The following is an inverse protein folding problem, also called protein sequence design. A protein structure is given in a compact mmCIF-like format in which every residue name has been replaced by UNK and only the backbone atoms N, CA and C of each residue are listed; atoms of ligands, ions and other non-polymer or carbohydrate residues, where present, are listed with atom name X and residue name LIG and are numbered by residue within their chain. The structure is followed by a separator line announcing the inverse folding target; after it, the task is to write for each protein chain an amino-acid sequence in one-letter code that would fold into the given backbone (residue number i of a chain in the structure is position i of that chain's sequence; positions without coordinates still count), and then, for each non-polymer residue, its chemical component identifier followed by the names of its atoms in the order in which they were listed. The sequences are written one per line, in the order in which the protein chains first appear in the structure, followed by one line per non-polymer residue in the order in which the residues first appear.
data_IF_027864796100
#
_entry.id   IF_027864796100
#
_cell.length_a   1.000
_cell.length_b   1.000
_cell.length_c   1.000
_cell.angle_alpha   90.00
_cell.angle_beta   90.00
_cell.angle_gamma   90.00
#
_symmetry.space_group_name_H-M   'P 1'
#
loop_
_entity.id
_entity.type
_entity.pdbx_description
1 polymer ?
#
# COMPACT_ATOMS: atom_id res chain seq x y z
N UNK A 1 6.96 15.54 23.60
CA UNK A 1 7.36 16.68 23.52
C UNK A 1 6.69 17.28 24.97
N UNK A 2 5.13 17.42 25.29
CA UNK A 2 4.62 18.37 26.52
C UNK A 2 5.10 17.87 27.49
N UNK A 3 5.07 16.40 27.49
CA UNK A 3 5.73 15.55 29.34
C UNK A 3 7.08 16.11 28.62
N UNK A 4 8.10 16.00 27.84
CA UNK A 4 9.36 16.49 28.32
C UNK A 4 9.47 17.94 28.95
N UNK A 5 8.71 18.59 28.35
CA UNK A 5 8.81 20.13 28.89
C UNK A 5 8.04 20.24 30.63
N UNK A 6 7.13 19.35 30.72
CA UNK A 6 6.96 19.05 32.21
C UNK A 6 8.20 18.77 33.52
N UNK A 7 8.79 17.94 32.72
CA UNK A 7 9.53 17.20 33.91
C UNK A 7 11.00 17.64 33.67
N UNK A 8 11.53 18.77 32.51
CA UNK A 8 12.56 19.12 32.40
C UNK A 8 12.10 20.52 32.64
N UNK A 9 13.18 21.33 33.58
CA UNK A 9 12.71 23.02 33.27
C UNK A 9 13.79 24.02 32.54
N UNK A 10 13.72 22.84 31.01
CA UNK A 10 13.91 23.72 29.63
C UNK A 10 13.41 24.81 29.33
N UNK A 11 14.31 25.53 28.83
CA UNK A 11 13.22 26.92 28.72
C UNK A 11 12.71 26.37 27.02
N UNK A 12 11.45 27.41 26.30
CA UNK A 12 11.18 27.16 25.38
C UNK A 12 12.01 27.13 24.19
N UNK A 13 13.24 27.68 24.35
CA UNK A 13 13.64 27.97 23.09
C UNK A 13 14.87 26.84 22.85
N UNK A 14 14.94 25.50 23.60
CA UNK A 14 16.05 25.17 23.72
C UNK A 14 15.52 23.73 23.65
N UNK A 15 13.47 23.41 23.95
CA UNK A 15 12.67 22.45 23.58
C UNK A 15 12.04 22.45 22.15
N UNK A 16 12.51 23.95 21.39
CA UNK A 16 11.89 24.15 20.14
C UNK A 16 13.41 23.80 19.37
N UNK A 17 14.49 24.06 19.97
CA UNK A 17 15.97 23.28 19.10
C UNK A 17 15.67 21.97 19.16
N UNK A 18 15.59 21.41 20.10
CA UNK A 18 15.89 19.81 20.41
C UNK A 18 14.54 19.32 19.57
N UNK A 19 13.74 19.99 19.26
CA UNK A 19 12.63 19.39 18.38
C UNK A 19 12.02 19.57 17.42
N UNK A 20 13.17 20.57 16.66
CA UNK A 20 12.83 21.78 15.64
C UNK A 20 11.05 21.94 15.31
N UNK A 21 10.98 22.25 16.75
CA UNK A 21 9.47 23.01 16.52
C UNK A 21 9.49 24.16 17.00
N UNK A 22 7.98 25.37 16.10
CA UNK A 22 8.56 26.58 16.46
C UNK A 22 7.69 26.88 17.94
N UNK A 23 8.41 28.05 18.91
CA UNK A 23 7.85 28.14 19.99
C UNK A 23 6.90 28.48 20.27
N UNK A 24 5.96 29.11 19.07
CA UNK A 24 4.69 29.61 19.28
C UNK A 24 3.56 28.12 19.24
N UNK A 25 3.88 27.28 18.60
CA UNK A 25 3.29 26.12 18.58
C UNK A 25 3.37 25.18 19.38
N UNK A 26 4.59 25.27 20.41
CA UNK A 26 4.91 24.20 21.47
C UNK A 26 3.57 25.50 22.47
N UNK A 27 4.03 26.61 22.84
CA UNK A 27 3.05 27.44 23.61
C UNK A 27 1.90 27.47 23.45
N UNK A 28 1.07 27.28 22.36
CA UNK A 28 -0.44 26.87 21.83
C UNK A 28 -0.78 25.28 22.39
N UNK A 29 0.30 24.07 22.23
CA UNK A 29 -0.37 23.00 22.28
C UNK A 29 0.14 23.16 24.39
N UNK A 30 0.85 23.25 24.90
CA UNK A 30 0.88 23.93 26.27
C UNK A 30 -0.51 24.06 26.87
N UNK A 31 -1.21 25.39 26.49
CA UNK A 31 -2.75 26.10 26.56
C UNK A 31 -3.76 24.60 26.12
N UNK A 32 -3.71 24.47 24.94
CA UNK A 32 -4.62 23.49 25.17
C UNK A 32 -4.73 22.17 25.98
N UNK A 33 -3.34 21.55 25.89
CA UNK A 33 -3.00 20.76 26.81
C UNK A 33 -3.97 21.05 28.32
N UNK A 34 -3.70 22.00 29.02
CA UNK A 34 -3.44 22.54 30.04
C UNK A 34 -5.42 23.18 30.17
N UNK A 35 -6.34 23.05 29.52
CA UNK A 35 -7.58 23.44 28.92
C UNK A 35 -8.43 21.87 29.06
N UNK A 36 -7.71 21.28 28.05
CA UNK A 36 -8.79 20.14 27.53
C UNK A 36 -8.00 18.43 27.86
N UNK A 37 -6.92 18.53 28.37
CA UNK A 37 -5.91 17.75 28.63
C UNK A 37 -5.27 17.08 27.46
N UNK A 38 -5.36 15.52 27.29
CA UNK A 38 -4.83 14.88 26.24
C UNK A 38 -5.33 14.99 24.68
N UNK A 39 -6.50 15.29 25.21
CA UNK A 39 -7.67 14.79 23.98
C UNK A 39 -7.42 16.25 23.03
N UNK A 40 -6.98 17.96 23.79
CA UNK A 40 -6.74 18.79 22.84
C UNK A 40 -5.69 18.85 21.71
N UNK A 41 -4.50 17.28 22.47
CA UNK A 41 -3.46 17.15 21.27
C UNK A 41 -3.52 16.38 20.35
N UNK A 42 -4.89 15.39 20.07
CA UNK A 42 -5.06 14.69 19.08
C UNK A 42 -5.68 15.14 17.90
N UNK A 43 -5.58 14.44 16.84
CA UNK A 43 -5.47 15.37 15.62
C UNK A 43 -6.96 15.77 15.18
N UNK A 44 -7.60 17.00 15.35
CA UNK A 44 -8.90 16.98 14.93
C UNK A 44 -8.96 17.20 13.69
N UNK A 45 -10.22 17.17 12.69
CA UNK A 45 -10.21 17.63 11.18
C UNK A 45 -10.38 18.79 11.46
N UNK A 46 -9.58 19.13 11.02
CA UNK A 46 -9.47 20.96 10.48
C UNK A 46 -10.73 21.36 9.63
N UNK A 47 -10.70 22.44 9.53
CA UNK A 47 -11.86 22.90 9.19
C UNK A 47 -13.49 22.54 8.98
N UNK A 48 -14.20 22.98 8.11
CA UNK A 48 -16.12 22.58 8.00
C UNK A 48 -16.27 21.01 7.94
N UNK A 49 -16.73 20.41 8.54
CA UNK A 49 -17.66 19.32 8.56
C UNK A 49 -18.28 19.35 6.43
N UNK A 50 -18.27 18.90 5.99
CA UNK A 50 -18.37 18.65 4.90
C UNK A 50 -20.33 18.53 4.64
N UNK A 51 -20.88 19.53 4.21
CA UNK A 51 -22.58 19.54 5.01
C UNK A 51 -22.83 18.59 3.63
N UNK A 52 -22.46 17.55 2.97
CA UNK A 52 -22.74 16.64 2.21
C UNK A 52 -22.07 15.64 2.73
N UNK A 53 -22.70 14.36 2.38
CA UNK A 53 -22.21 13.14 2.90
C UNK A 53 -21.80 12.38 1.64
N UNK A 54 -20.10 12.34 1.53
CA UNK A 54 -19.84 12.24 0.50
C UNK A 54 -19.52 10.14 0.41
N UNK A 55 -20.45 10.03 1.20
CA UNK A 55 -20.32 8.31 1.24
C UNK A 55 -20.26 7.24 -0.15
N UNK A 56 -21.49 8.00 -1.05
CA UNK A 56 -21.53 7.23 -2.61
C UNK A 56 -20.12 7.34 -3.18
N UNK A 57 -19.41 7.89 -3.12
CA UNK A 57 -17.82 8.33 -4.08
C UNK A 57 -17.11 7.38 -2.99
N UNK A 58 -17.01 7.05 -1.88
CA UNK A 58 -16.39 6.21 -0.81
C UNK A 58 -16.92 4.58 -1.38
N UNK A 59 -18.34 4.52 -1.37
CA UNK A 59 -18.73 3.00 -1.86
C UNK A 59 -17.78 2.69 -3.18
N UNK A 60 -17.99 3.46 -4.49
CA UNK A 60 -17.34 3.83 -5.76
C UNK A 60 -16.01 3.57 -5.51
N UNK A 61 -15.53 3.76 -4.87
CA UNK A 61 -13.99 3.69 -4.94
C UNK A 61 -13.39 2.24 -4.13
N UNK A 62 -14.69 1.92 -3.32
CA UNK A 62 -14.10 0.74 -2.95
C UNK A 62 -14.19 -0.73 -3.94
N UNK A 63 -15.80 -0.94 -4.47
CA UNK A 63 -15.99 -1.24 -5.84
C UNK A 63 -15.24 -1.73 -6.59
N UNK A 64 -14.47 -0.21 -7.35
CA UNK A 64 -13.78 -0.19 -8.09
C UNK A 64 -12.34 -0.91 -7.74
N UNK A 65 -11.81 -0.46 -6.75
CA UNK A 65 -10.68 -1.37 -5.97
C UNK A 65 -10.46 -2.88 -5.84
N UNK A 66 -12.03 -3.42 -5.48
CA UNK A 66 -12.09 -4.85 -5.62
C UNK A 66 -11.89 -5.23 -7.17
N UNK A 67 -13.13 -4.78 -7.82
CA UNK A 67 -13.17 -5.14 -9.18
C UNK A 67 -11.56 -5.19 -10.39
N UNK A 68 -10.84 -3.88 -9.59
CA UNK A 68 -9.63 -3.78 -10.37
C UNK A 68 -8.65 -5.24 -9.72
N UNK A 69 -8.57 -5.61 -8.47
CA UNK A 69 -7.57 -6.79 -7.79
C UNK A 69 -8.07 -7.99 -8.14
N UNK A 70 -9.87 -8.40 -8.82
CA UNK A 70 -10.18 -9.19 -9.38
C UNK A 70 -9.35 -9.64 -11.15
N UNK A 71 -9.26 -8.46 -11.44
CA UNK A 71 -8.72 -8.29 -12.53
C UNK A 71 -7.40 -8.94 -12.69
N UNK A 72 -6.90 -8.18 -11.85
CA UNK A 72 -5.14 -8.57 -12.03
C UNK A 72 -5.10 -10.55 -11.31
N UNK A 73 -5.75 -10.63 -10.55
CA UNK A 73 -5.10 -12.18 -10.21
C UNK A 73 -5.76 -13.23 -11.31
N UNK A 74 -7.03 -12.52 -11.97
CA UNK A 74 -7.60 -13.00 -13.78
C UNK A 74 -5.90 -13.40 -14.65
N UNK A 75 -5.52 -11.78 -14.41
CA UNK A 75 -4.45 -11.89 -15.34
C UNK A 75 -3.16 -12.54 -14.70
N UNK A 76 -2.82 -12.31 -13.75
CA UNK A 76 -1.65 -13.83 -13.18
C UNK A 76 -2.35 -14.82 -13.69
N UNK A 77 -3.51 -15.51 -13.29
CA UNK A 77 -3.34 -16.94 -13.42
C UNK A 77 -3.57 -17.54 -14.88
N UNK A 78 -4.28 -16.57 -15.73
CA UNK A 78 -4.07 -16.60 -17.64
C UNK A 78 -2.51 -16.37 -17.78
N UNK A 79 -1.52 -15.48 -17.54
CA UNK A 79 -0.06 -15.39 -17.34
C UNK A 79 0.80 -16.63 -17.40
N UNK A 80 0.30 -17.49 -16.05
CA UNK A 80 0.81 -18.81 -15.18
C UNK A 80 0.27 -19.91 -16.59
N UNK A 81 -0.77 -19.87 -17.03
CA UNK A 81 -1.58 -21.21 -17.94
C UNK A 81 -0.83 -21.15 -19.29
N UNK A 82 -0.57 -19.96 -19.59
CA UNK A 82 -0.18 -19.82 -20.93
C UNK A 82 1.43 -20.11 -21.08
N UNK A 83 1.97 -19.39 -19.80
CA UNK A 83 3.40 -19.58 -19.20
C UNK A 83 3.96 -21.38 -19.36
N UNK A 84 3.16 -22.01 -18.73
CA UNK A 84 2.83 -23.63 -18.52
C UNK A 84 2.77 -24.29 -19.82
N UNK A 85 1.32 -23.90 -20.44
CA UNK A 85 1.27 -24.32 -21.92
C UNK A 85 2.59 -24.58 -22.83
N UNK A 86 3.46 -23.11 -23.14
CA UNK A 86 4.50 -22.91 -23.20
C UNK A 86 5.53 -24.22 -23.46
N UNK A 87 5.72 -24.25 -22.06
CA UNK A 87 6.70 -24.97 -21.54
C UNK A 87 6.62 -26.28 -22.31
N UNK A 88 5.19 -26.94 -22.02
CA UNK A 88 4.71 -28.28 -22.43
C UNK A 88 5.28 -28.25 -23.84
N UNK A 89 4.67 -27.35 -24.80
CA UNK A 89 5.44 -27.57 -25.94
C UNK A 89 6.13 -27.05 -25.95
N UNK A 90 7.30 -26.89 -25.44
CA UNK A 90 8.72 -26.57 -25.96
C UNK A 90 9.21 -28.23 -25.22
N UNK A 91 8.85 -28.44 -24.18
CA UNK A 91 9.45 -30.05 -24.05
C UNK A 91 9.09 -30.88 -24.96
N UNK A 92 7.64 -30.89 -25.66
CA UNK A 92 6.91 -31.88 -26.22
C UNK A 92 7.97 -31.75 -27.74
N UNK A 93 8.48 -30.79 -28.47
CA UNK A 93 8.99 -30.28 -29.54
C UNK A 93 10.07 -30.84 -29.27
N UNK A 94 10.96 -30.68 -28.08
CA UNK A 94 12.67 -31.02 -27.58
C UNK A 94 12.56 -32.63 -27.69
N UNK A 95 11.67 -33.23 -26.75
CA UNK A 95 11.04 -35.23 -27.13
C UNK A 95 11.12 -35.66 -28.55
N UNK A 96 10.47 -35.15 -28.78
CA UNK A 96 10.57 -35.06 -30.79
C UNK A 96 11.47 -35.07 -31.66
N UNK A 97 12.45 -34.09 -31.09
CA UNK A 97 13.11 -34.01 -31.75
C UNK A 97 14.74 -35.18 -31.13
N UNK A 98 14.61 -35.27 -29.96
CA UNK A 98 15.42 -36.38 -29.30
C UNK A 98 14.99 -38.24 -29.66
N UNK A 99 13.49 -38.19 -29.54
CA UNK A 99 12.99 -39.25 -29.45
C UNK A 99 11.53 -39.51 -30.57
N UNK A 100 11.60 -38.53 -31.41
CA UNK A 100 10.55 -39.10 -32.37
C UNK A 100 11.91 -39.67 -33.57
N UNK A 101 10.89 -41.05 -33.33
CA UNK A 101 11.94 -42.16 -34.49
C UNK A 101 11.80 -41.41 -35.89
N UNK A 102 12.87 -42.08 -36.35
CA UNK A 102 13.50 -42.18 -38.31
C UNK A 102 11.93 -42.93 -38.64
N UNK A 103 11.13 -41.92 -39.26
CA UNK A 103 10.32 -42.40 -40.74
C UNK A 103 11.22 -42.35 -41.64
N UNK A 104 11.98 -43.24 -41.77
CA UNK A 104 12.10 -43.96 -42.77
C UNK A 104 13.21 -45.41 -42.73
N UNK A 105 12.68 -46.15 -42.38
CA UNK A 105 13.22 -47.81 -42.64
C UNK A 105 12.20 -48.96 -42.52
N UNK A 106 11.44 -48.92 -43.81
CA UNK A 106 10.57 -50.19 -44.26
C UNK A 106 10.27 -49.63 -45.65
N UNK A 107 11.13 -50.31 -46.43
CA UNK A 107 10.93 -51.59 -47.68
C UNK A 107 10.98 -50.65 -49.01
N UNK A 108 11.80 -51.04 -49.89
CA UNK A 108 11.74 -51.63 -51.62
C UNK A 108 12.87 -52.48 -51.59
N UNK A 109 11.89 -54.11 -51.84
CA UNK A 109 12.72 -55.02 -52.60
C UNK A 109 13.08 -56.18 -51.97
#
# INVERSE_FOLDING_TARGET
MINYYQTHDETLAEVSARFDVNKCQISSWRTAFNKHGIEALKSHPKGRKSKVKNDKKKLRHLINKNELDQLREELAKKNQELYDTKLENDILKKSMTLFGTSKDAKKHK
#
